data_IF_242558977465
#
_entry.id   IF_242558977465
#
_cell.length_a   1.000
_cell.length_b   1.000
_cell.length_c   1.000
_cell.angle_alpha   90.00
_cell.angle_beta   90.00
_cell.angle_gamma   90.00
#
_symmetry.space_group_name_H-M   'P 1'
#
loop_
_entity.id
_entity.type
_entity.pdbx_description
1 polymer ?
#
# COMPACT_ATOMS: atom_id res chain seq x y z
N UNK A 1 20.54 47.22 -27.83
CA UNK A 1 21.73 46.62 -27.41
C UNK A 1 21.60 48.05 -26.21
N UNK A 2 21.33 47.65 -24.94
CA UNK A 2 20.59 46.59 -24.01
C UNK A 2 19.99 46.61 -23.12
N UNK A 3 19.25 45.48 -23.17
CA UNK A 3 17.57 45.03 -21.83
C UNK A 3 18.71 44.77 -20.88
N UNK A 4 18.10 45.17 -20.00
CA UNK A 4 19.06 44.20 -18.26
C UNK A 4 17.30 43.75 -17.85
N UNK A 5 17.40 42.12 -17.63
CA UNK A 5 17.43 41.64 -17.25
C UNK A 5 17.02 41.74 -15.21
N UNK A 6 15.62 41.56 -15.08
CA UNK A 6 15.18 41.42 -13.41
C UNK A 6 14.98 40.12 -14.33
N UNK A 7 15.24 39.03 -13.87
CA UNK A 7 15.17 37.63 -13.11
C UNK A 7 14.50 37.58 -12.45
N UNK A 8 13.32 37.28 -12.09
CA UNK A 8 12.34 36.92 -11.13
C UNK A 8 12.52 35.73 -11.27
N UNK A 9 13.76 35.17 -10.22
CA UNK A 9 13.82 33.39 -9.86
C UNK A 9 12.34 32.95 -9.05
N UNK A 10 11.67 32.53 -9.99
CA UNK A 10 10.31 31.64 -9.73
C UNK A 10 10.94 30.97 -8.75
N UNK A 11 10.10 30.41 -7.55
CA UNK A 11 10.84 29.40 -6.72
C UNK A 11 10.42 28.56 -7.15
N UNK A 12 11.56 27.42 -7.05
CA UNK A 12 11.63 25.99 -8.22
C UNK A 12 10.49 25.11 -7.02
N UNK A 13 9.61 25.17 -7.83
CA UNK A 13 8.43 24.10 -7.69
C UNK A 13 9.47 22.88 -6.90
N UNK A 14 9.10 22.90 -5.77
CA UNK A 14 8.68 21.59 -5.11
C UNK A 14 8.26 20.49 -5.87
N UNK A 15 8.66 19.89 -6.73
CA UNK A 15 8.31 18.68 -7.06
C UNK A 15 7.60 17.89 -6.12
N UNK A 16 6.73 17.96 -5.69
CA UNK A 16 5.44 17.34 -4.29
C UNK A 16 5.85 15.62 -4.78
N UNK A 17 6.37 14.89 -4.63
CA UNK A 17 6.70 13.63 -4.68
C UNK A 17 5.46 13.12 -5.01
N UNK A 18 4.75 12.88 -6.23
CA UNK A 18 3.43 12.26 -6.31
C UNK A 18 3.12 11.16 -4.89
N UNK A 19 2.42 11.44 -4.21
CA UNK A 19 1.70 10.71 -3.33
C UNK A 19 1.52 9.29 -3.96
N UNK A 20 2.43 8.01 -3.63
CA UNK A 20 2.32 7.51 -3.96
C UNK A 20 1.22 6.44 -4.26
N UNK A 21 0.76 5.71 -4.84
CA UNK A 21 -0.80 4.84 -4.54
C UNK A 21 -0.70 3.86 -3.91
N UNK A 22 -1.53 3.22 -3.33
CA UNK A 22 -1.59 1.98 -2.52
C UNK A 22 -1.27 0.66 -3.51
N UNK A 23 -1.78 0.69 -4.90
CA UNK A 23 -1.59 -0.15 -6.14
C UNK A 23 -0.19 0.29 -6.28
N UNK A 24 0.82 1.33 -6.46
CA UNK A 24 1.70 1.46 -6.59
C UNK A 24 2.78 0.63 -5.63
N UNK A 25 2.41 1.09 -4.46
CA UNK A 25 3.65 0.46 -3.24
C UNK A 25 3.03 -1.05 -2.96
N UNK A 26 1.94 -1.61 -3.08
CA UNK A 26 2.01 -2.90 -3.53
C UNK A 26 2.43 -3.53 -4.89
N UNK A 27 2.53 -2.65 -5.69
CA UNK A 27 3.14 -3.69 -7.24
C UNK A 27 4.90 -3.49 -6.93
N UNK A 28 5.68 -2.47 -6.23
CA UNK A 28 6.85 -2.43 -5.77
C UNK A 28 7.38 -3.47 -4.52
N UNK A 29 5.98 -3.97 -4.03
CA UNK A 29 6.34 -4.45 -2.64
C UNK A 29 6.40 -6.11 -2.89
N UNK A 30 5.77 -6.81 -4.45
CA UNK A 30 5.41 -8.33 -4.87
C UNK A 30 6.20 -7.63 -5.90
N UNK A 31 6.34 -7.38 -6.97
CA UNK A 31 6.37 -7.78 -8.28
C UNK A 31 7.87 -6.54 -8.99
N UNK A 32 8.26 -5.44 -8.37
CA UNK A 32 9.56 -5.17 -8.33
C UNK A 32 10.64 -5.99 -8.50
N UNK A 33 11.98 -5.87 -9.54
CA UNK A 33 12.93 -6.54 -9.51
C UNK A 33 13.97 -5.66 -9.03
N UNK A 34 14.80 -5.75 -8.25
CA UNK A 34 14.22 -6.54 -6.87
C UNK A 34 13.42 -5.42 -6.10
N UNK A 35 12.89 -6.83 -5.43
CA UNK A 35 11.63 -6.33 -4.71
C UNK A 35 11.92 -5.03 -3.60
N UNK A 36 10.86 -4.07 -3.49
CA UNK A 36 11.33 -3.17 -2.21
C UNK A 36 11.61 -3.78 -1.01
N UNK A 37 11.56 -4.98 -0.27
CA UNK A 37 11.80 -5.20 1.03
C UNK A 37 12.97 -5.89 0.56
N UNK A 38 13.94 -6.22 -0.55
CA UNK A 38 15.25 -6.93 -0.71
C UNK A 38 16.48 -5.26 -0.88
N UNK A 39 15.73 -4.33 -1.16
CA UNK A 39 16.25 -3.38 -1.45
C UNK A 39 17.16 -2.19 -0.14
N UNK A 40 18.27 -1.89 -0.11
CA UNK A 40 18.75 -1.02 0.85
C UNK A 40 18.06 0.16 0.47
N UNK A 41 16.83 0.79 0.35
CA UNK A 41 15.74 1.45 0.74
C UNK A 41 16.04 2.11 1.60
N UNK A 42 15.32 3.44 2.01
CA UNK A 42 15.53 3.87 3.34
C UNK A 42 14.34 3.13 4.14
N UNK A 43 14.87 2.77 5.53
CA UNK A 43 14.10 1.88 6.27
C UNK A 43 12.80 2.72 6.96
N UNK A 44 12.74 4.10 6.93
CA UNK A 44 11.10 4.77 7.32
C UNK A 44 10.42 4.09 6.22
N UNK A 45 10.56 4.47 5.05
CA UNK A 45 10.15 4.12 3.54
C UNK A 45 9.18 2.25 3.44
N UNK A 46 10.62 1.71 3.97
CA UNK A 46 9.84 0.37 3.77
C UNK A 46 9.11 -0.19 4.68
N UNK A 47 9.22 0.53 6.25
CA UNK A 47 8.73 0.33 7.29
C UNK A 47 7.18 0.12 6.82
N UNK A 48 7.26 2.18 6.62
CA UNK A 48 5.75 2.50 5.88
C UNK A 48 5.18 1.60 4.71
N UNK A 49 5.86 1.39 4.31
CA UNK A 49 5.07 0.56 2.82
C UNK A 49 4.82 -0.80 3.65
N UNK A 50 5.89 -1.32 4.08
CA UNK A 50 4.99 -2.79 4.66
C UNK A 50 4.03 -2.66 5.66
N UNK A 51 3.54 -1.71 6.12
CA UNK A 51 2.35 -1.44 7.49
C UNK A 51 1.50 -1.28 6.30
N UNK A 52 1.48 -0.06 5.01
CA UNK A 52 0.46 -0.17 4.19
C UNK A 52 0.26 -1.40 3.15
N UNK A 53 0.92 -2.50 3.41
CA UNK A 53 0.69 -3.61 2.46
C UNK A 53 0.29 -4.43 3.15
N UNK A 54 0.62 -4.70 4.33
CA UNK A 54 -0.14 -5.40 5.55
C UNK A 54 -1.52 -4.67 5.27
N UNK A 55 -1.94 -3.85 5.75
CA UNK A 55 -3.16 -3.48 6.03
C UNK A 55 -4.13 -3.57 4.80
N UNK A 56 -3.20 -3.36 3.41
CA UNK A 56 -4.23 -3.90 2.00
C UNK A 56 -4.89 -5.64 2.13
N UNK A 57 -3.72 -6.59 2.34
CA UNK A 57 -3.77 -7.61 2.70
C UNK A 57 -4.66 -8.53 3.41
N UNK A 58 -5.06 -7.47 4.71
CA UNK A 58 -5.96 -7.50 5.64
C UNK A 58 -7.41 -7.59 5.19
N UNK A 59 -7.45 -6.71 4.28
CA UNK A 59 -8.87 -6.16 3.82
C UNK A 59 -9.00 -7.19 2.99
N UNK A 60 -8.40 -7.78 2.26
CA UNK A 60 -8.13 -9.26 1.22
C UNK A 60 -8.71 -10.91 2.08
N UNK A 61 -9.16 -10.32 3.01
CA UNK A 61 -9.64 -11.81 4.41
C UNK A 61 -10.14 -12.71 3.71
N UNK A 62 -10.79 -12.36 2.27
CA UNK A 62 -11.71 -13.68 1.54
C UNK A 62 -10.98 -14.52 0.58
N UNK A 63 -9.75 -13.84 0.46
CA UNK A 63 -8.21 -14.81 -0.14
C UNK A 63 -7.76 -14.11 -0.86
N UNK A 64 -6.05 -14.33 -0.75
CA UNK A 64 -5.27 -13.89 -1.67
C UNK A 64 -4.27 -15.32 -1.83
N UNK A 65 -4.31 -14.93 -3.14
CA UNK A 65 -3.27 -15.98 -3.70
C UNK A 65 -1.97 -15.32 -4.83
N UNK A 66 -0.89 -15.61 -4.30
CA UNK A 66 -0.10 -14.89 -4.84
C UNK A 66 1.06 -16.05 -5.09
N UNK A 67 1.48 -16.77 -6.26
CA UNK A 67 2.53 -17.88 -6.25
C UNK A 67 3.02 -17.22 -7.39
N UNK A 68 4.71 -16.82 -6.81
CA UNK A 68 5.84 -16.56 -7.28
C UNK A 68 6.09 -17.34 -8.88
N UNK A 69 5.75 -18.45 -8.65
CA UNK A 69 6.05 -19.21 -9.56
C UNK A 69 5.50 -19.27 -11.06
N UNK A 70 4.13 -18.79 -10.60
CA UNK A 70 2.65 -18.71 -11.78
C UNK A 70 3.00 -17.83 -12.94
N UNK A 71 3.29 -18.10 -14.19
CA UNK A 71 3.46 -17.12 -15.46
C UNK A 71 2.54 -15.86 -15.02
N UNK A 72 0.92 -15.96 -14.75
CA UNK A 72 0.53 -14.81 -14.18
C UNK A 72 0.91 -14.37 -12.43
N UNK A 73 1.88 -14.74 -12.24
CA UNK A 73 2.03 -13.73 -11.12
C UNK A 73 1.86 -12.22 -11.05
N UNK A 74 2.57 -11.41 -12.31
CA UNK A 74 2.68 -9.88 -12.14
C UNK A 74 0.86 -9.84 -12.41
N UNK A 75 0.08 -10.49 -13.23
CA UNK A 75 -1.17 -10.14 -13.58
C UNK A 75 -2.07 -9.72 -11.74
N UNK A 76 -1.97 -10.96 -11.39
CA UNK A 76 -2.45 -11.17 -10.30
C UNK A 76 -1.81 -10.55 -9.36
N UNK A 77 -0.04 -10.06 -8.96
CA UNK A 77 0.06 -8.79 -7.91
C UNK A 77 -1.00 -7.39 -8.60
N UNK A 78 -1.23 -7.26 -9.64
CA UNK A 78 -1.79 -6.17 -10.25
C UNK A 78 -3.26 -6.02 -9.90
N UNK A 79 -3.77 -7.02 -9.86
CA UNK A 79 -5.61 -7.63 -9.66
C UNK A 79 -5.75 -7.31 -8.49
N UNK A 80 -4.71 -8.36 -7.14
CA UNK A 80 -5.38 -8.20 -5.82
C UNK A 80 -4.82 -7.12 -5.52
N UNK A 81 -4.03 -6.07 -5.98
CA UNK A 81 -3.25 -4.56 -5.40
C UNK A 81 -4.31 -3.56 -6.10
N UNK A 82 -5.19 -3.49 -7.33
CA UNK A 82 -6.50 -3.08 -7.33
C UNK A 82 -7.26 -3.47 -6.19
N UNK A 83 -7.52 -4.98 -5.92
CA UNK A 83 -8.85 -4.24 -5.28
C UNK A 83 -8.49 -4.40 -3.79
N UNK A 84 -7.17 -4.26 -3.17
CA UNK A 84 -7.15 -4.22 -1.83
C UNK A 84 -6.92 -2.64 -1.68
N UNK A 85 -6.93 -1.75 -3.32
CA UNK A 85 -6.91 -0.64 -2.71
C UNK A 85 -8.32 0.12 -2.73
N UNK A 86 -9.22 -0.78 -3.73
CA UNK A 86 -10.73 -0.44 -3.30
C UNK A 86 -11.47 -0.67 -2.19
N UNK A 87 -10.80 -1.86 -1.52
CA UNK A 87 -11.37 -2.32 -0.10
C UNK A 87 -10.47 -1.08 0.79
N UNK A 88 -9.48 -0.83 0.29
CA UNK A 88 -8.80 0.16 1.77
C UNK A 88 -9.61 1.07 1.42
N UNK A 89 -9.95 1.83 0.47
CA UNK A 89 -10.33 3.51 0.33
C UNK A 89 -11.95 3.63 0.45
N UNK A 90 -12.60 2.05 -0.12
CA UNK A 90 -14.11 1.66 0.42
C UNK A 90 -14.16 2.51 2.50
N UNK A 91 -13.10 1.13 3.13
CA UNK A 91 -13.40 1.36 4.45
C UNK A 91 -13.08 2.78 5.22
N UNK A 92 -12.20 3.41 4.29
CA UNK A 92 -11.66 4.65 4.71
C UNK A 92 -12.43 5.94 4.23
N UNK A 93 -13.23 5.57 3.33
CA UNK A 93 -13.75 6.56 2.94
C UNK A 93 -15.30 7.13 3.78
N UNK A 94 -15.57 5.47 4.60
CA UNK A 94 -17.18 5.73 5.86
C UNK A 94 -16.64 6.19 7.04
N UNK A 95 -15.17 6.34 7.33
CA UNK A 95 -14.56 7.29 8.19
C UNK A 95 -13.88 8.44 7.94
N UNK A 96 -13.36 8.79 7.05
CA UNK A 96 -12.65 10.21 6.55
C UNK A 96 -12.79 10.20 4.72
N UNK A 97 -13.77 10.84 4.43
CA UNK A 97 -14.46 10.51 2.84
C UNK A 97 -13.54 11.33 2.04
N UNK A 98 -12.79 12.43 2.70
CA UNK A 98 -11.65 13.09 1.61
C UNK A 98 -10.22 12.42 1.49
N UNK A 99 -9.87 11.30 2.41
CA UNK A 99 -8.61 10.81 2.62
C UNK A 99 -8.17 9.83 1.17
N UNK A 100 -7.37 9.92 0.42
CA UNK A 100 -7.02 9.25 -0.32
C UNK A 100 -5.44 8.97 -0.60
N UNK A 101 -4.87 9.83 0.34
CA UNK A 101 -2.86 9.50 0.03
C UNK A 101 -2.28 8.51 0.84
N UNK A 102 -1.64 7.95 0.63
CA UNK A 102 -0.90 6.74 1.17
C UNK A 102 -0.72 6.76 2.88
N UNK A 103 0.18 7.94 3.16
CA UNK A 103 -0.03 8.23 4.35
C UNK A 103 -0.86 8.38 5.26
N UNK A 104 -1.80 9.45 5.05
CA UNK A 104 -3.25 9.64 5.39
C UNK A 104 -3.86 8.08 5.77
N UNK A 105 -4.51 7.55 4.61
CA UNK A 105 -4.82 6.20 4.91
C UNK A 105 -4.25 5.43 5.77
N UNK A 106 -2.94 5.44 5.75
CA UNK A 106 -1.96 4.40 7.17
C UNK A 106 -2.35 5.06 8.42
N UNK A 107 -2.40 5.90 8.74
CA UNK A 107 -3.05 7.53 9.79
C UNK A 107 -4.07 6.65 10.50
N UNK A 108 -4.90 6.68 9.54
CA UNK A 108 -6.35 6.35 9.55
C UNK A 108 -6.26 4.73 9.91
N UNK A 109 -6.03 3.87 9.10
CA UNK A 109 -6.30 2.27 9.44
C UNK A 109 -5.45 2.10 11.01
N UNK A 110 -4.45 2.64 11.14
CA UNK A 110 -3.34 2.76 12.80
C UNK A 110 -4.40 3.28 13.52
N UNK A 111 -5.13 3.99 13.35
CA UNK A 111 -6.49 4.24 14.38
C UNK A 111 -7.08 3.19 14.94
N UNK A 112 -7.71 2.84 13.45
CA UNK A 112 -9.01 2.19 13.59
C UNK A 112 -8.64 0.45 14.13
N UNK A 113 -7.14 0.24 14.09
CA UNK A 113 -6.46 -0.92 13.94
C UNK A 113 -6.29 -1.17 15.97
N UNK A 114 -6.05 0.50 16.51
CA UNK A 114 -6.00 0.63 17.88
C UNK A 114 -7.32 0.62 18.87
N UNK A 115 -8.16 1.12 18.49
CA UNK A 115 -9.66 1.09 18.63
C UNK A 115 -10.39 -0.30 18.61
N UNK A 116 -9.72 -1.41 17.88
CA UNK A 116 -10.14 -2.92 17.21
C UNK A 116 -11.28 -2.96 16.79
N UNK A 117 -11.65 -1.99 15.66
CA UNK A 117 -12.51 -2.11 14.46
C UNK A 117 -11.86 -2.50 13.61
N UNK A 118 -10.86 -3.17 13.24
CA UNK A 118 -10.51 -4.39 12.30
C UNK A 118 -10.32 -5.70 13.11
N UNK A 119 -11.04 -5.90 14.40
CA UNK A 119 -10.92 -7.47 15.02
C UNK A 119 -11.50 -8.44 14.23
N UNK A 120 -12.64 -8.15 13.62
CA UNK A 120 -13.41 -8.92 13.03
C UNK A 120 -12.93 -9.25 11.71
N UNK A 121 -12.20 -8.09 10.78
CA UNK A 121 -11.99 -8.65 9.35
C UNK A 121 -10.69 -9.49 9.58
N UNK A 122 -9.59 -9.26 10.82
CA UNK A 122 -8.61 -10.09 11.51
C UNK A 122 -8.84 -11.46 11.83
N UNK A 123 -9.81 -11.57 12.49
CA UNK A 123 -10.58 -13.09 12.50
C UNK A 123 -10.85 -13.45 11.33
N UNK A 124 -11.25 -12.97 10.65
CA UNK A 124 -11.41 -13.84 9.05
C UNK A 124 -10.43 -13.94 8.25
N UNK A 125 -9.84 -12.93 8.27
CA UNK A 125 -8.25 -13.29 7.28
C UNK A 125 -7.51 -14.45 8.45
N UNK A 126 -7.47 -14.49 9.45
CA UNK A 126 -6.68 -15.54 10.41
C UNK A 126 -7.71 -16.82 9.84
N UNK A 127 -9.18 -16.92 10.23
CA UNK A 127 -9.59 -18.00 9.26
C UNK A 127 -9.35 -18.17 8.30
N UNK A 128 -9.17 -17.83 7.19
CA UNK A 128 -8.94 -18.17 5.97
C UNK A 128 -7.46 -18.27 6.01
N UNK A 129 -6.77 -17.67 6.93
CA UNK A 129 -5.07 -18.67 6.47
C UNK A 129 -4.92 -19.59 6.96
N UNK A 130 -5.42 -20.01 8.11
CA UNK A 130 -5.95 -21.38 8.85
C UNK A 130 -6.65 -22.32 7.99
N UNK A 131 -7.38 -21.96 6.69
CA UNK A 131 -7.69 -22.83 5.58
C UNK A 131 -6.95 -23.10 4.44
N UNK A 132 -5.74 -22.37 4.40
CA UNK A 132 -4.85 -21.97 3.46
C UNK A 132 -5.04 -21.11 2.16
N UNK A 133 -5.99 -20.82 2.59
CA UNK A 133 -7.05 -19.72 1.53
C UNK A 133 -6.03 -18.45 1.31
N UNK A 134 -4.91 -18.21 2.20
CA UNK A 134 -4.07 -16.87 1.80
C UNK A 134 -2.39 -17.75 1.45
N UNK A 135 -2.14 -17.64 -0.08
CA UNK A 135 -0.61 -18.09 -0.09
C UNK A 135 0.04 -16.69 -0.48
N UNK A 136 0.61 -16.32 0.25
CA UNK A 136 1.61 -15.25 0.32
C UNK A 136 2.84 -15.79 1.02
N UNK A 137 4.05 -15.23 0.06
CA UNK A 137 5.40 -15.32 0.84
C UNK A 137 5.78 -14.67 1.85
N UNK A 138 5.10 -13.86 1.93
CA UNK A 138 5.51 -12.14 2.77
C UNK A 138 4.52 -12.31 4.37
N UNK A 139 4.54 -13.54 4.78
CA UNK A 139 3.59 -13.09 6.41
C UNK A 139 4.22 -12.44 7.12
N UNK A 140 3.39 -11.21 7.88
CA UNK A 140 3.66 -10.51 8.24
C UNK A 140 2.55 -10.38 9.35
N UNK A 141 2.81 -10.31 10.63
CA UNK A 141 2.20 -9.85 12.21
C UNK A 141 1.80 -8.01 11.33
N UNK A 142 0.64 -7.65 11.54
CA UNK A 142 0.09 -6.51 11.34
C UNK A 142 -0.07 -6.03 12.72
#
# INVERSE_FOLDING_TARGET
>A
MPSHEAEVTAPSKRHKAAATSLTDLWFEWYARDPPMWQVGADRKKKSEAKLVVGFMKLLLHDGLELDPNAPSYRDDVLRFGSLADQRVLSFVHDIAPNVRSSGSVLRVLREQHRIGALNTIIGLFNAKVAKGGIKDRLQFNI
#
